data_IF_176938245318
#
_entry.id   IF_176938245318
#
_cell.length_a   1.000
_cell.length_b   1.000
_cell.length_c   1.000
_cell.angle_alpha   90.00
_cell.angle_beta   90.00
_cell.angle_gamma   90.00
#
_symmetry.space_group_name_H-M   'P 1'
#
loop_
_entity.id
_entity.type
_entity.pdbx_description
1 polymer ?
#
# COMPACT_ATOMS: atom_id res chain seq x y z
N UNK A 1 -8.91 -10.60 40.54
CA UNK A 1 -8.39 -9.54 40.29
C UNK A 1 -7.48 -9.98 39.16
N UNK A 2 -6.87 -10.38 39.41
CA UNK A 2 -5.69 -11.38 38.34
C UNK A 2 -6.45 -11.46 36.84
N UNK A 3 -7.20 -11.81 37.02
CA UNK A 3 -7.45 -12.55 35.88
C UNK A 3 -7.60 -11.58 34.30
N UNK A 4 -8.02 -10.15 34.72
CA UNK A 4 -8.31 -8.92 34.27
C UNK A 4 -7.23 -8.25 33.68
N UNK A 5 -5.77 -8.49 34.10
CA UNK A 5 -4.77 -7.84 33.97
C UNK A 5 -4.06 -8.72 32.81
N UNK A 6 -4.18 -9.82 32.53
CA UNK A 6 -4.29 -10.96 31.63
C UNK A 6 -4.37 -10.67 30.39
N UNK A 7 -5.81 -10.28 30.47
CA UNK A 7 -7.01 -9.94 28.97
C UNK A 7 -6.75 -8.99 28.39
N UNK A 8 -6.39 -7.98 29.46
CA UNK A 8 -6.06 -6.57 29.16
C UNK A 8 -4.14 -6.25 28.67
N UNK A 9 -3.51 -7.30 28.82
CA UNK A 9 -2.09 -7.62 28.28
C UNK A 9 -2.00 -8.22 26.92
N UNK A 10 -2.98 -9.45 26.60
CA UNK A 10 -3.43 -10.01 25.50
C UNK A 10 -4.02 -8.87 24.01
N UNK A 11 -4.95 -8.11 24.45
CA UNK A 11 -5.41 -6.92 23.58
C UNK A 11 -4.54 -6.17 23.49
N UNK A 12 -3.79 -5.73 24.32
CA UNK A 12 -2.61 -4.37 23.89
C UNK A 12 -1.50 -5.14 22.55
N UNK A 13 -1.19 -5.98 22.49
CA UNK A 13 -0.66 -6.99 21.58
C UNK A 13 -1.36 -7.00 20.42
N UNK A 14 -2.38 -7.31 20.16
CA UNK A 14 -3.37 -7.84 19.14
C UNK A 14 -3.41 -6.53 18.59
N UNK A 15 -3.47 -5.61 19.19
CA UNK A 15 -3.88 -3.64 18.49
C UNK A 15 -2.43 -3.50 17.62
N UNK A 16 -1.36 -3.94 18.45
CA UNK A 16 -0.52 -3.39 17.84
C UNK A 16 -0.44 -4.60 16.42
N UNK A 17 0.02 -5.27 16.27
CA UNK A 17 0.05 -6.31 15.21
C UNK A 17 -0.93 -5.77 14.09
N UNK A 18 -2.03 -5.41 14.18
CA UNK A 18 -3.05 -4.79 13.42
C UNK A 18 -2.11 -3.09 12.66
N UNK A 19 -1.75 -2.11 13.57
CA UNK A 19 -1.15 -1.18 13.35
C UNK A 19 -0.22 -0.99 12.52
N UNK A 20 0.79 -2.05 11.88
CA UNK A 20 1.84 -2.39 11.59
C UNK A 20 1.86 -3.14 9.97
N UNK A 21 0.75 -3.12 9.44
CA UNK A 21 0.45 -3.47 8.13
C UNK A 21 -1.08 -2.12 7.26
N UNK A 22 -0.37 -0.96 7.71
CA UNK A 22 -1.30 -0.29 7.08
C UNK A 22 -0.12 0.94 6.12
N UNK A 23 1.16 0.29 6.06
CA UNK A 23 2.01 0.58 4.54
C UNK A 23 0.57 0.34 3.53
N UNK A 24 -0.62 1.41 3.25
CA UNK A 24 -1.50 1.35 2.05
C UNK A 24 0.07 2.19 1.24
N UNK A 25 0.82 0.89 0.84
CA UNK A 25 0.92 1.75 -0.92
C UNK A 25 0.16 1.84 -1.31
N UNK A 26 0.22 2.28 -2.02
CA UNK A 26 -1.26 2.32 -2.81
C UNK A 26 -0.58 2.06 -4.10
N UNK A 27 -0.70 0.44 -4.49
CA UNK A 27 -0.44 0.35 -5.59
C UNK A 27 -0.10 1.13 -7.08
N UNK A 28 0.79 1.29 -6.79
CA UNK A 28 2.26 2.08 -8.26
C UNK A 28 1.14 1.80 -9.47
N UNK A 29 0.99 2.18 -10.12
CA UNK A 29 0.67 1.89 -11.79
C UNK A 29 1.63 1.29 -12.55
N UNK A 30 1.01 -0.14 -13.03
CA UNK A 30 2.31 -0.94 -13.45
C UNK A 30 2.19 -0.68 -15.18
N UNK A 31 2.77 -1.63 -15.74
CA UNK A 31 2.34 -1.10 -17.37
C UNK A 31 0.94 -1.45 -18.05
N UNK A 32 0.68 -0.54 -19.15
CA UNK A 32 -0.68 -0.30 -19.35
C UNK A 32 -1.42 0.02 -18.75
N UNK A 33 -1.34 -0.05 -17.20
CA UNK A 33 -2.48 1.26 -15.96
C UNK A 33 -2.43 2.56 -15.68
N UNK A 34 -3.40 3.33 -16.11
CA UNK A 34 -3.30 4.77 -16.14
C UNK A 34 -2.88 5.14 -14.83
N UNK A 35 -1.85 6.51 -15.47
CA UNK A 35 -1.61 7.13 -14.66
C UNK A 35 -1.99 8.34 -14.01
N UNK A 36 -3.47 8.40 -14.09
CA UNK A 36 -4.07 9.83 -14.46
C UNK A 36 -4.38 10.09 -12.89
N UNK A 37 -4.30 8.65 -12.12
CA UNK A 37 -4.86 8.69 -10.46
C UNK A 37 -3.56 8.45 -9.96
N UNK A 38 -2.66 7.87 -9.49
CA UNK A 38 -1.75 6.81 -9.36
C UNK A 38 -0.26 7.23 -10.27
N UNK A 39 0.78 7.51 -9.81
CA UNK A 39 2.10 7.24 -10.26
C UNK A 39 2.43 6.26 -10.72
N UNK A 40 3.24 5.93 -11.54
CA UNK A 40 4.00 4.44 -12.47
C UNK A 40 4.87 4.12 -10.99
N UNK A 41 5.02 2.75 -11.31
CA UNK A 41 6.29 1.96 -10.50
C UNK A 41 7.37 3.04 -10.57
N UNK A 42 8.22 2.89 -9.84
CA UNK A 42 9.73 3.86 -9.87
C UNK A 42 10.45 2.45 -10.29
N UNK A 43 10.21 1.20 -9.90
CA UNK A 43 11.43 0.05 -10.23
C UNK A 43 11.34 -0.56 -11.47
N UNK A 44 10.91 -0.22 -12.53
CA UNK A 44 10.85 -0.74 -13.66
C UNK A 44 11.07 -0.14 -15.24
N UNK A 45 11.76 1.44 -14.82
CA UNK A 45 11.73 2.22 -15.88
C UNK A 45 10.23 3.31 -16.48
N UNK A 46 9.48 3.10 -15.49
CA UNK A 46 7.94 3.22 -15.87
C UNK A 46 8.05 4.15 -16.11
N UNK A 47 7.41 4.95 -17.09
CA UNK A 47 7.21 6.55 -17.46
C UNK A 47 5.57 6.78 -17.73
N UNK A 48 4.98 7.98 -17.16
CA UNK A 48 3.48 8.21 -17.94
C UNK A 48 3.61 8.70 -19.17
N UNK A 49 3.22 7.76 -20.09
CA UNK A 49 3.21 8.06 -21.50
C UNK A 49 1.90 8.83 -21.72
N UNK A 50 2.17 10.00 -22.13
CA UNK A 50 0.71 11.20 -22.53
C UNK A 50 0.10 10.80 -23.82
N UNK A 51 -1.04 9.65 -23.50
CA UNK A 51 -1.56 8.79 -24.77
C UNK A 51 -3.16 9.29 -24.08
N UNK A 52 -3.96 9.06 -25.36
CA UNK A 52 -5.63 9.17 -24.57
C UNK A 52 -6.09 8.69 -23.52
N UNK A 53 -5.77 7.54 -22.90
CA UNK A 53 -5.78 7.09 -21.41
C UNK A 53 -5.09 7.12 -20.44
N UNK A 54 -3.55 8.05 -21.06
CA UNK A 54 -2.52 8.41 -19.86
C UNK A 54 -2.33 7.03 -18.99
N UNK A 55 -1.77 6.65 -19.91
CA UNK A 55 -1.39 5.31 -18.81
C UNK A 55 0.88 5.08 -18.96
N UNK A 56 0.81 4.50 -17.86
CA UNK A 56 2.00 4.13 -17.53
C UNK A 56 2.55 2.79 -18.85
N UNK A 57 4.25 3.26 -19.26
CA UNK A 57 4.44 2.55 -19.88
C UNK A 57 6.23 2.25 -19.33
N UNK A 58 6.01 0.57 -19.33
CA UNK A 58 7.38 0.28 -18.89
C UNK A 58 7.87 -0.59 -20.03
N UNK A 59 9.90 0.23 -20.23
CA UNK A 59 10.45 -0.79 -21.08
C UNK A 59 11.18 -2.27 -20.53
#
# INVERSE_FOLDING_TARGET
>A
MKIYCVFLLLFIITLQENALNVKAQAPCAGDGVSCNIRSCCSGLKCECAPSISLSCYCE
#
